data_IF_179012746974
#
_entry.id   IF_179012746974
#
_cell.length_a   1.000
_cell.length_b   1.000
_cell.length_c   1.000
_cell.angle_alpha   90.00
_cell.angle_beta   90.00
_cell.angle_gamma   90.00
#
_symmetry.space_group_name_H-M   'P 1'
#
loop_
_entity.id
_entity.type
_entity.pdbx_description
1 polymer ?
#
# COMPACT_ATOMS: atom_id res chain seq x y z
N UNK A 1 22.68 -0.97 5.43
CA UNK A 1 22.02 -1.08 6.74
C UNK A 1 20.75 -0.99 6.88
N UNK A 2 19.53 -1.99 6.18
CA UNK A 2 18.12 -1.34 6.39
C UNK A 2 17.16 -1.52 7.69
N UNK A 3 16.82 -0.46 7.95
CA UNK A 3 15.57 0.16 8.52
C UNK A 3 14.30 -0.70 8.86
N UNK A 4 13.51 -0.83 9.75
CA UNK A 4 12.45 -1.48 9.87
C UNK A 4 11.53 -0.09 9.70
N UNK A 5 10.14 -0.03 9.51
CA UNK A 5 9.38 1.45 9.48
C UNK A 5 8.96 1.84 10.92
N UNK A 6 9.51 1.17 11.78
CA UNK A 6 9.31 1.88 13.45
C UNK A 6 10.37 2.73 13.15
N UNK A 7 11.83 2.45 13.05
CA UNK A 7 12.59 2.97 13.26
C UNK A 7 12.96 4.51 12.38
N UNK A 8 11.48 5.02 11.58
CA UNK A 8 11.32 6.25 11.21
C UNK A 8 10.39 7.15 11.67
N UNK A 9 10.23 8.10 11.82
CA UNK A 9 9.22 9.29 12.20
C UNK A 9 8.65 10.01 11.19
N UNK A 10 7.15 10.40 10.83
CA UNK A 10 6.84 10.63 9.59
C UNK A 10 6.22 12.46 10.63
N UNK A 11 6.84 13.40 9.80
CA UNK A 11 6.71 14.97 10.30
C UNK A 11 6.12 15.11 8.65
N UNK A 12 4.99 16.15 8.38
CA UNK A 12 4.60 17.02 7.59
C UNK A 12 4.80 15.58 6.32
N UNK A 13 4.01 14.78 6.59
CA UNK A 13 3.96 13.77 4.96
C UNK A 13 5.33 13.20 4.67
N UNK A 14 6.29 12.96 5.09
CA UNK A 14 7.73 13.18 5.16
C UNK A 14 7.99 12.46 6.15
N UNK A 15 9.16 11.15 5.60
CA UNK A 15 9.78 10.35 6.49
C UNK A 15 10.93 10.60 7.02
N UNK A 16 11.32 10.42 8.27
CA UNK A 16 12.71 10.81 8.56
C UNK A 16 13.14 9.52 9.86
N UNK A 17 14.81 9.38 9.61
CA UNK A 17 15.13 8.53 10.45
C UNK A 17 15.42 9.02 11.82
N UNK A 18 14.47 8.14 12.83
CA UNK A 18 14.85 8.91 14.15
C UNK A 18 15.58 9.61 14.52
N UNK A 19 15.72 11.19 15.35
CA UNK A 19 16.61 11.89 15.90
C UNK A 19 17.99 12.53 14.64
N UNK A 20 16.83 12.86 13.20
CA UNK A 20 17.48 13.87 11.82
C UNK A 20 16.40 14.28 11.78
N UNK A 21 16.93 15.36 11.32
CA UNK A 21 16.12 16.19 10.28
C UNK A 21 16.44 16.01 8.98
N UNK A 22 17.18 14.99 8.46
CA UNK A 22 17.08 14.44 7.01
C UNK A 22 16.37 13.85 6.27
N UNK A 23 15.34 13.76 5.27
CA UNK A 23 14.10 13.06 4.84
C UNK A 23 15.09 11.40 4.53
N UNK A 24 14.36 10.42 5.01
CA UNK A 24 15.11 9.42 4.59
C UNK A 24 14.79 9.11 3.11
N UNK A 25 16.47 8.46 2.43
CA UNK A 25 15.90 7.75 1.52
C UNK A 25 16.70 6.25 1.85
N UNK A 26 16.21 5.32 1.15
CA UNK A 26 16.97 3.77 1.39
C UNK A 26 15.20 2.43 2.05
N UNK A 27 15.96 1.65 1.90
CA UNK A 27 14.81 0.54 2.15
C UNK A 27 14.46 0.01 3.73
N UNK A 28 13.11 -0.03 3.93
CA UNK A 28 12.70 -0.94 4.47
C UNK A 28 12.51 -2.04 5.08
N UNK A 29 12.21 -2.99 6.00
CA UNK A 29 12.29 -4.44 5.91
C UNK A 29 11.41 -4.70 7.10
N UNK A 30 11.21 -6.60 7.37
CA UNK A 30 10.05 -6.43 8.14
C UNK A 30 9.01 -7.02 7.77
N UNK A 31 7.29 -6.26 8.51
CA UNK A 31 6.15 -6.85 7.60
C UNK A 31 6.05 -6.02 6.90
N UNK A 32 6.52 -4.44 6.41
CA UNK A 32 6.30 -3.77 5.49
C UNK A 32 7.84 -3.50 4.53
N UNK A 33 7.41 -3.73 3.70
CA UNK A 33 8.97 -3.71 3.10
C UNK A 33 8.92 -3.07 1.44
N UNK A 34 9.77 -1.96 1.49
CA UNK A 34 10.16 -1.35 0.26
C UNK A 34 10.98 -0.06 0.73
N UNK A 35 11.12 0.84 -0.47
CA UNK A 35 11.72 2.06 -0.58
C UNK A 35 11.36 2.92 -0.40
N UNK A 36 12.09 4.13 0.15
CA UNK A 36 12.34 5.85 0.44
C UNK A 36 13.03 6.51 -0.28
N UNK A 37 12.52 7.82 -0.91
CA UNK A 37 12.84 8.73 -1.43
C UNK A 37 12.91 10.07 -1.41
N UNK A 38 13.71 10.72 -0.38
CA UNK A 38 13.31 12.03 0.11
C UNK A 38 12.48 12.09 1.15
N UNK A 39 12.56 10.75 1.76
CA UNK A 39 11.31 10.78 2.78
C UNK A 39 9.64 10.55 2.44
N UNK A 40 9.51 10.12 1.02
CA UNK A 40 8.35 9.14 0.32
C UNK A 40 8.41 8.29 -0.20
N UNK A 41 7.59 7.49 0.13
CA UNK A 41 7.40 5.96 -0.39
C UNK A 41 7.55 6.23 -1.58
N UNK A 42 8.40 5.38 -2.32
CA UNK A 42 8.69 4.95 -4.05
C UNK A 42 8.84 3.75 -4.35
N UNK A 43 8.24 3.62 -5.20
CA UNK A 43 7.79 2.11 -6.60
C UNK A 43 7.30 0.76 -5.32
N UNK A 44 7.64 -0.31 -5.21
CA UNK A 44 7.13 -1.52 -5.14
C UNK A 44 6.72 -1.46 -3.69
N UNK A 45 5.85 -1.71 -2.87
CA UNK A 45 5.96 -2.12 -1.64
C UNK A 45 5.45 -3.13 -1.69
N UNK A 46 5.26 -3.99 -0.42
CA UNK A 46 4.78 -5.43 0.28
C UNK A 46 4.56 -5.02 1.75
N UNK A 47 3.27 -5.61 2.26
CA UNK A 47 3.20 -5.92 3.67
C UNK A 47 2.46 -7.58 3.84
N UNK A 48 3.15 -7.55 4.86
CA UNK A 48 2.36 -9.15 5.70
C UNK A 48 1.70 -9.02 7.12
N UNK A 49 0.71 -9.99 6.78
CA UNK A 49 0.24 -10.25 8.43
C UNK A 49 1.05 -10.98 9.37
N UNK A 50 0.94 -10.59 10.58
CA UNK A 50 1.62 -11.27 11.56
C UNK A 50 1.53 -12.58 11.07
N UNK A 51 1.18 -13.72 10.62
CA UNK A 51 1.09 -14.90 10.30
C UNK A 51 1.99 -15.15 9.16
N UNK A 52 2.48 -14.09 8.61
CA UNK A 52 3.57 -14.27 7.61
C UNK A 52 2.55 -14.57 6.41
N UNK A 53 1.38 -14.39 6.04
CA UNK A 53 0.74 -13.95 4.59
C UNK A 53 0.48 -12.82 4.11
N UNK A 54 0.90 -12.78 2.64
CA UNK A 54 0.90 -11.63 2.12
C UNK A 54 -0.44 -10.60 2.73
N UNK A 55 -0.25 -9.41 2.66
CA UNK A 55 -1.60 -8.70 3.48
C UNK A 55 -2.07 -7.46 2.09
N UNK A 56 -1.02 -6.37 1.65
CA UNK A 56 -1.03 -6.06 0.56
C UNK A 56 0.26 -5.89 -0.28
N UNK A 57 -0.08 -5.86 -1.46
CA UNK A 57 1.17 -5.37 -2.89
C UNK A 57 0.69 -3.85 -2.95
N UNK A 58 1.59 -3.45 -3.82
CA UNK A 58 1.25 -2.48 -4.56
C UNK A 58 2.76 -1.25 -4.84
N UNK A 59 2.20 -0.02 -5.41
CA UNK A 59 3.54 1.14 -6.37
C UNK A 59 3.09 2.45 -5.09
N UNK A 60 4.17 2.78 -4.73
CA UNK A 60 4.20 4.00 -4.72
C UNK A 60 4.93 5.00 -5.52
N UNK A 61 4.44 6.39 -5.80
CA UNK A 61 5.24 7.21 -6.61
C UNK A 61 5.23 8.52 -5.40
N UNK A 62 6.04 9.16 -5.21
CA UNK A 62 6.50 10.32 -4.70
C UNK A 62 5.12 10.29 -2.93
N UNK A 63 5.14 9.25 -2.96
CA UNK A 63 4.31 9.39 -1.50
C UNK A 63 2.94 8.33 -1.86
N UNK A 64 2.87 8.78 -2.96
CA UNK A 64 1.20 8.52 -3.30
C UNK A 64 1.16 7.11 -3.94
N UNK A 65 -0.26 6.39 -3.89
CA UNK A 65 -0.32 5.10 -3.95
C UNK A 65 -0.71 5.11 -5.96
N UNK A 66 -0.20 4.30 -6.83
CA UNK A 66 -0.34 4.49 -7.78
C UNK A 66 -0.10 3.38 -8.74
N UNK A 67 -0.97 3.02 -9.47
CA UNK A 67 -0.97 2.02 -10.33
C UNK A 67 -1.82 0.35 -9.49
N UNK A 68 -1.08 -1.07 -9.65
CA UNK A 68 -1.89 -1.77 -9.53
C UNK A 68 -1.83 -1.85 -7.99
N UNK A 69 -2.64 -2.79 -7.36
CA UNK A 69 -2.77 -2.87 -6.01
C UNK A 69 -3.89 -4.05 -5.87
N UNK A 70 -2.89 -4.90 -5.11
CA UNK A 70 -3.80 -5.85 -4.17
C UNK A 70 -4.02 -6.18 -2.94
N UNK A 71 -4.91 -6.17 -2.28
CA UNK A 71 -5.05 -6.60 -0.62
C UNK A 71 -5.44 -8.39 -0.69
N UNK A 72 -5.09 -8.73 0.54
CA UNK A 72 -5.49 -10.07 1.20
C UNK A 72 -6.07 -10.21 2.76
N UNK A 73 -6.74 -10.91 2.94
CA UNK A 73 -7.40 -11.20 4.36
C UNK A 73 -6.11 -12.16 4.76
N UNK A 74 -6.46 -11.92 6.25
CA UNK A 74 -5.10 -13.31 7.20
C UNK A 74 -5.42 -14.49 6.58
N UNK A 75 -6.26 -15.09 6.01
CA UNK A 75 -6.48 -16.42 5.47
C UNK A 75 -6.04 -17.24 4.40
N UNK A 76 -5.63 -15.83 3.86
CA UNK A 76 -4.63 -15.94 2.11
C UNK A 76 -5.63 -15.67 0.85
N UNK A 77 -7.01 -15.63 1.32
CA UNK A 77 -8.16 -14.86 0.22
C UNK A 77 -7.86 -13.71 -0.21
N UNK A 78 -7.73 -13.56 -1.52
CA UNK A 78 -8.04 -12.05 -2.04
C UNK A 78 -9.08 -11.50 -1.64
N UNK A 79 -9.00 -9.53 -1.29
CA UNK A 79 -9.77 -8.69 -0.35
C UNK A 79 -10.26 -7.64 -1.44
N UNK A 80 -9.08 -7.71 -2.05
CA UNK A 80 -9.61 -6.44 -3.31
C UNK A 80 -8.27 -6.23 -4.08
N UNK A 81 -8.63 -5.99 -5.49
CA UNK A 81 -7.64 -5.90 -6.64
C UNK A 81 -8.06 -4.38 -7.88
N UNK A 82 -7.34 -3.92 -7.79
CA UNK A 82 -7.60 -2.72 -8.67
C UNK A 82 -6.50 -1.72 -8.59
N UNK A 83 -6.53 -0.48 -9.64
CA UNK A 83 -5.24 0.45 -9.34
C UNK A 83 -5.84 1.66 -8.95
N UNK A 84 -4.96 2.11 -8.67
CA UNK A 84 -5.02 3.83 -7.84
C UNK A 84 -4.49 4.75 -9.18
N UNK A 85 -4.67 5.66 -9.16
CA UNK A 85 -4.29 6.96 -9.09
C UNK A 85 -3.91 8.19 -8.94
N UNK A 86 -2.92 8.59 -8.55
CA UNK A 86 -2.81 9.36 -7.92
C UNK A 86 -3.35 9.93 -6.42
N UNK A 87 -2.99 8.09 -5.80
CA UNK A 87 -3.69 7.74 -4.57
C UNK A 87 -4.98 7.40 -4.57
N UNK A 88 -6.16 7.90 -5.60
CA UNK A 88 -7.26 7.25 -5.56
C UNK A 88 -7.67 5.96 -6.77
N UNK A 89 -8.87 5.38 -5.96
CA UNK A 89 -9.01 4.22 -7.01
C UNK A 89 -9.41 4.69 -8.52
N UNK A 90 -8.83 3.85 -9.27
CA UNK A 90 -9.39 4.30 -10.91
C UNK A 90 -9.45 2.94 -11.62
N UNK A 91 -10.46 2.99 -12.12
CA UNK A 91 -10.98 1.76 -13.46
C UNK A 91 -11.22 0.85 -12.41
N UNK A 92 -11.77 -0.58 -13.29
CA UNK A 92 -12.10 -1.63 -12.86
C UNK A 92 -11.34 -2.04 -11.16
N UNK A 93 -12.26 -2.69 -10.41
CA UNK A 93 -11.98 -2.93 -9.07
C UNK A 93 -12.75 -3.96 -8.58
N UNK A 94 -12.35 -5.17 -8.13
CA UNK A 94 -13.44 -5.92 -7.57
C UNK A 94 -12.69 -6.36 -6.36
N UNK A 95 -13.49 -6.75 -4.93
CA UNK A 95 -13.77 -7.02 -3.85
C UNK A 95 -14.35 -8.50 -3.63
N UNK A 96 -13.67 -9.16 -2.83
CA UNK A 96 -14.35 -10.38 -2.25
C UNK A 96 -14.42 -10.38 -0.73
N UNK A 97 -15.40 -10.78 -0.41
CA UNK A 97 -15.37 -11.40 1.40
C UNK A 97 -14.29 -12.79 1.26
N UNK A 98 -14.68 -12.95 2.38
CA UNK A 98 -13.08 -13.91 3.75
C UNK A 98 -13.57 -15.10 2.68
N UNK A 99 -14.91 -15.37 2.75
CA UNK A 99 -15.19 -16.50 1.95
C UNK A 99 -14.86 -16.84 0.14
N UNK A 100 -14.01 -15.73 -0.12
CA UNK A 100 -14.15 -15.57 -1.78
C UNK A 100 -15.10 -15.14 -2.44
N UNK A 101 -16.37 -15.14 -1.89
CA UNK A 101 -17.34 -14.24 -2.64
C UNK A 101 -17.12 -13.30 -2.80
N UNK A 102 -17.61 -12.55 -4.47
CA UNK A 102 -17.48 -11.10 -4.61
C UNK A 102 -18.95 -10.26 -3.53
N UNK A 103 -17.70 -9.03 -3.25
CA UNK A 103 -18.77 -7.85 -2.63
C UNK A 103 -18.82 -6.57 -3.55
N UNK A 104 -20.46 -7.39 -3.92
CA UNK A 104 -20.64 -6.31 -4.91
C UNK A 104 -21.14 -5.05 -4.87
N UNK A 105 -21.23 -4.95 -3.57
CA UNK A 105 -21.33 -3.23 -3.13
C UNK A 105 -20.04 -2.21 -3.13
N UNK A 106 -18.66 -2.70 -3.07
CA UNK A 106 -17.44 -2.34 -3.67
C UNK A 106 -16.71 -2.54 -5.10
N UNK A 107 -17.30 -3.81 -5.72
CA UNK A 107 -17.34 -4.25 -6.52
C UNK A 107 -17.61 -3.29 -7.62
N UNK A 108 -17.04 -2.69 -8.63
CA UNK A 108 -17.17 -1.98 -10.19
C UNK A 108 -16.38 -0.67 -10.41
N UNK A 109 -16.32 0.13 -11.11
CA UNK A 109 -15.73 0.91 -12.04
C UNK A 109 -15.74 2.07 -11.02
N UNK A 110 -14.59 2.53 -10.46
CA UNK A 110 -14.17 3.69 -10.15
C UNK A 110 -13.39 4.91 -10.82
N UNK A 111 -14.03 6.12 -10.57
CA UNK A 111 -13.15 7.73 -11.13
C UNK A 111 -13.03 8.49 -10.10
N UNK A 112 -11.72 8.80 -9.68
CA UNK A 112 -11.43 9.79 -8.63
C UNK A 112 -11.87 9.51 -7.69
N UNK A 113 -11.83 8.02 -7.11
CA UNK A 113 -11.91 7.40 -5.82
C UNK A 113 -13.38 7.32 -6.02
N UNK A 114 -14.25 7.66 -6.45
CA UNK A 114 -15.78 7.57 -6.56
C UNK A 114 -16.12 6.16 -7.19
N UNK A 115 -16.95 5.29 -6.40
CA UNK A 115 -17.56 4.43 -7.42
C UNK A 115 -18.73 4.61 -8.45
N UNK A 116 -18.55 4.92 -9.88
CA UNK A 116 -19.71 5.04 -11.30
C UNK A 116 -20.63 4.22 -11.71
N UNK A 117 -20.37 3.06 -11.06
CA UNK A 117 -21.32 1.93 -11.82
C UNK A 117 -21.84 0.56 -10.38
#
# INVERSE_FOLDING_TARGET
MKLKLGDLVLRDSIYFKKCTDVPFSGEVTGRQQGSFKNGKEEGPWVNYWDNGQLRLKGDYKNGTSDGPWVTYYENGQLRSKGDFKNGTQEGPWVCYKPDGTVYNENTGTYKDGAKVD
#
